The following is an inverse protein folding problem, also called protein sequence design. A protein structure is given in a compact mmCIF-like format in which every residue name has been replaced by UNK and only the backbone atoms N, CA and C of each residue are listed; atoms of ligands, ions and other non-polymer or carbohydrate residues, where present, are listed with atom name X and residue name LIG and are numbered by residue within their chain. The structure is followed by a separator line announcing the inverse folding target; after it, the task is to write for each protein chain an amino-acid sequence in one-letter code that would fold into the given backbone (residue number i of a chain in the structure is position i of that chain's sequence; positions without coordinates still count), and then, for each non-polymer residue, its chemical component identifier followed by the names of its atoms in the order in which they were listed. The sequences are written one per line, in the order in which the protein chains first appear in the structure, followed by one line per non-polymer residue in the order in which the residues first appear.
data_IF_937469057434
#
_entry.id   IF_937469057434
#
_cell.length_a   1.000
_cell.length_b   1.000
_cell.length_c   1.000
_cell.angle_alpha   90.00
_cell.angle_beta   90.00
_cell.angle_gamma   90.00
#
_symmetry.space_group_name_H-M   'P 1'
#
loop_
_entity.id
_entity.type
_entity.pdbx_description
1 polymer ?
#
# COMPACT_ATOMS: atom_id res chain seq x y z
N UNK A 1 -32.83 -0.78 -27.87
CA UNK A 1 -33.03 -2.07 -26.59
C UNK A 1 -32.00 -1.23 -26.42
N UNK A 2 -31.77 -1.27 -24.78
CA UNK A 2 -30.86 -0.39 -24.25
C UNK A 2 -29.37 -1.19 -23.95
N UNK A 3 -28.01 -0.95 -24.84
CA UNK A 3 -26.97 -2.23 -24.69
C UNK A 3 -25.56 -1.21 -23.54
N UNK A 4 -24.85 -2.22 -22.90
CA UNK A 4 -23.80 -1.29 -22.25
C UNK A 4 -22.07 -1.53 -23.22
N UNK A 5 -21.80 -1.06 -23.66
CA UNK A 5 -20.49 -1.09 -24.07
C UNK A 5 -19.35 -1.73 -23.31
N UNK A 6 -19.12 -2.45 -24.28
CA UNK A 6 -18.21 -3.59 -23.34
C UNK A 6 -16.33 -2.98 -23.23
N UNK A 7 -16.36 -2.24 -24.00
CA UNK A 7 -15.28 -1.16 -23.83
C UNK A 7 -15.21 -0.06 -22.62
N UNK A 8 -16.08 0.85 -22.62
CA UNK A 8 -16.22 1.92 -21.39
C UNK A 8 -17.31 1.68 -20.40
N UNK A 9 -18.29 0.62 -20.57
CA UNK A 9 -19.30 0.34 -19.91
C UNK A 9 -20.89 1.70 -19.92
N UNK A 10 -20.49 2.38 -20.96
CA UNK A 10 -21.48 3.60 -20.96
C UNK A 10 -22.83 2.63 -21.78
N UNK A 11 -23.60 2.60 -20.92
CA UNK A 11 -25.49 2.69 -21.42
C UNK A 11 -25.89 3.25 -22.90
N UNK A 12 -26.49 2.88 -23.73
CA UNK A 12 -27.27 3.73 -24.71
C UNK A 12 -28.06 2.82 -25.69
N UNK A 13 -29.17 3.46 -26.32
CA UNK A 13 -30.10 2.91 -26.50
C UNK A 13 -29.17 1.98 -28.46
N UNK A 14 -29.30 1.09 -28.46
CA UNK A 14 -29.28 0.23 -29.94
C UNK A 14 -30.17 0.86 -30.67
N UNK A 15 -29.08 1.92 -31.88
CA UNK A 15 -30.00 1.88 -32.81
C UNK A 15 -29.09 1.01 -33.97
N UNK A 16 -30.09 0.43 -34.73
CA UNK A 16 -30.09 -1.24 -35.70
C UNK A 16 -28.51 -0.56 -37.10
N UNK A 17 -29.04 0.63 -37.10
CA UNK A 17 -27.81 1.39 -38.33
C UNK A 17 -26.77 1.91 -37.82
N UNK A 18 -26.39 2.14 -36.02
CA UNK A 18 -25.21 1.96 -35.68
C UNK A 18 -24.65 1.27 -34.32
N UNK A 19 -23.74 0.12 -35.28
CA UNK A 19 -23.26 -0.20 -33.71
C UNK A 19 -21.99 -0.06 -33.41
N UNK A 20 -21.99 1.15 -33.27
CA UNK A 20 -20.84 1.86 -32.58
C UNK A 20 -20.76 2.63 -31.05
N UNK A 21 -20.00 2.89 -30.17
CA UNK A 21 -20.73 3.24 -28.69
C UNK A 21 -20.39 4.73 -29.12
N UNK A 22 -21.04 5.64 -28.48
CA UNK A 22 -21.17 7.11 -29.12
C UNK A 22 -20.12 8.04 -28.01
N UNK A 23 -19.75 7.23 -26.75
CA UNK A 23 -18.46 7.66 -25.97
C UNK A 23 -17.63 7.43 -26.18
N UNK A 24 -17.25 6.15 -27.03
CA UNK A 24 -15.35 5.62 -26.77
C UNK A 24 -15.50 5.13 -28.41
N UNK A 25 -16.26 5.21 -29.39
CA UNK A 25 -16.41 4.22 -30.76
C UNK A 25 -15.77 3.31 -30.96
N UNK A 26 -16.41 2.20 -29.77
CA UNK A 26 -15.93 1.33 -30.12
C UNK A 26 -16.95 0.04 -30.54
N UNK A 27 -16.93 -0.80 -30.98
CA UNK A 27 -17.80 -1.80 -31.64
C UNK A 27 -19.20 -2.26 -30.59
N UNK A 28 -20.49 -2.22 -30.47
CA UNK A 28 -21.48 -2.51 -29.91
C UNK A 28 -22.42 -3.79 -30.32
N UNK A 29 -22.60 -4.74 -30.10
CA UNK A 29 -23.48 -5.71 -30.44
C UNK A 29 -24.41 -6.44 -29.99
N UNK A 30 -25.60 -6.65 -30.22
CA UNK A 30 -26.70 -6.78 -29.66
C UNK A 30 -26.47 -8.39 -29.04
N UNK A 31 -25.59 -9.15 -29.19
CA UNK A 31 -25.09 -10.35 -28.12
C UNK A 31 -24.39 -9.71 -27.31
N UNK A 32 -23.78 -8.76 -26.93
CA UNK A 32 -22.88 -8.43 -25.98
C UNK A 32 -24.14 -7.68 -24.56
N UNK A 33 -25.04 -8.13 -24.70
CA UNK A 33 -26.37 -7.49 -23.83
C UNK A 33 -25.60 -8.52 -22.24
N UNK A 34 -24.25 -9.39 -22.36
CA UNK A 34 -23.89 -9.93 -21.04
C UNK A 34 -23.70 -8.69 -20.02
N UNK A 35 -24.74 -7.97 -19.91
CA UNK A 35 -24.97 -7.26 -18.36
C UNK A 35 -23.10 -7.61 -17.45
N UNK A 36 -22.39 -6.73 -17.90
CA UNK A 36 -20.80 -6.64 -16.94
C UNK A 36 -21.70 -6.82 -15.55
N UNK A 37 -21.15 -7.87 -14.97
CA UNK A 37 -22.19 -7.49 -13.70
C UNK A 37 -21.10 -6.70 -12.68
N UNK A 38 -21.17 -5.71 -12.20
CA UNK A 38 -20.37 -5.11 -11.52
C UNK A 38 -19.35 -4.20 -11.97
N UNK A 39 -19.02 -2.88 -12.39
CA UNK A 39 -18.02 -2.11 -12.98
C UNK A 39 -17.21 -1.47 -11.45
N UNK A 40 -17.71 -2.07 -10.21
CA UNK A 40 -17.21 -1.74 -9.07
C UNK A 40 -16.03 -2.70 -8.54
N UNK A 41 -15.87 -3.63 -9.02
CA UNK A 41 -14.96 -4.65 -8.78
C UNK A 41 -13.59 -3.94 -8.90
N UNK A 42 -13.02 -3.07 -8.80
CA UNK A 42 -11.84 -2.16 -8.54
C UNK A 42 -11.47 -0.90 -7.72
N UNK A 43 -12.81 -0.26 -6.78
CA UNK A 43 -13.11 0.56 -6.36
C UNK A 43 -12.46 0.27 -4.82
N UNK A 44 -12.86 -0.88 -4.23
CA UNK A 44 -12.06 -1.48 -2.98
C UNK A 44 -10.83 -1.78 -2.94
N UNK A 45 -10.03 -1.75 -3.40
CA UNK A 45 -8.85 -2.26 -3.75
C UNK A 45 -7.25 -1.01 -3.54
N UNK A 46 -8.04 0.04 -4.31
CA UNK A 46 -7.24 1.13 -3.71
C UNK A 46 -7.56 1.70 -1.72
N UNK A 47 -8.79 1.37 -1.34
CA UNK A 47 -8.54 2.11 -0.20
C UNK A 47 -7.74 1.13 0.35
N UNK A 48 -7.93 -0.23 0.85
CA UNK A 48 -6.85 -0.98 1.04
C UNK A 48 -5.97 -1.12 1.03
N UNK A 49 -4.81 -0.29 -0.18
CA UNK A 49 -3.40 0.21 -0.69
C UNK A 49 -3.39 1.24 0.29
N UNK A 50 -4.28 2.27 0.22
CA UNK A 50 -4.32 3.63 1.67
C UNK A 50 -3.56 2.76 2.86
N UNK A 51 -4.42 2.37 3.67
CA UNK A 51 -5.10 1.71 4.81
C UNK A 51 -3.79 0.77 4.87
N UNK A 52 -2.97 0.11 3.82
CA UNK A 52 -1.76 -0.65 4.41
C UNK A 52 -0.51 -0.38 4.31
N UNK A 53 -0.53 1.45 3.42
CA UNK A 53 0.28 2.63 3.27
C UNK A 53 0.38 3.08 4.92
N UNK A 54 -0.59 3.61 5.65
CA UNK A 54 -0.84 3.95 6.85
C UNK A 54 -0.34 3.05 7.80
N UNK A 55 -0.64 1.99 8.15
CA UNK A 55 -0.20 1.21 8.66
C UNK A 55 1.22 1.17 8.67
N UNK A 56 1.75 0.77 7.75
CA UNK A 56 3.66 0.94 7.31
C UNK A 56 4.09 1.67 8.17
N UNK A 57 3.50 3.02 7.63
CA UNK A 57 4.34 3.83 7.98
C UNK A 57 4.20 3.86 9.60
N UNK A 58 2.83 3.70 10.16
CA UNK A 58 2.55 4.00 11.56
C UNK A 58 3.41 2.96 12.29
N UNK A 59 3.92 1.79 11.87
CA UNK A 59 4.85 0.92 12.43
C UNK A 59 6.11 1.12 12.26
N UNK A 60 7.05 2.06 11.07
CA UNK A 60 8.30 2.21 10.81
C UNK A 60 8.04 3.02 11.65
N UNK A 61 7.29 4.58 12.12
CA UNK A 61 7.94 5.73 13.10
C UNK A 61 7.69 4.63 14.21
N UNK A 62 6.62 4.15 15.20
CA UNK A 62 7.19 3.47 16.29
C UNK A 62 8.25 2.31 16.87
N UNK A 63 8.40 2.24 15.32
CA UNK A 63 9.58 0.56 15.82
C UNK A 63 11.21 1.58 15.57
N UNK A 64 10.87 2.97 14.96
CA UNK A 64 12.55 3.53 14.76
C UNK A 64 12.64 4.39 15.34
N UNK A 65 11.29 5.12 16.44
CA UNK A 65 11.88 5.33 18.12
C UNK A 65 11.66 4.06 19.18
N UNK A 66 11.71 3.13 18.85
CA UNK A 66 11.55 1.98 20.05
C UNK A 66 13.39 1.56 19.75
N UNK A 67 13.73 1.54 18.42
CA UNK A 67 15.29 0.85 18.73
C UNK A 67 16.07 2.03 18.65
N UNK A 68 15.56 3.52 18.15
CA UNK A 68 16.61 4.17 18.20
C UNK A 68 16.70 4.79 19.65
N UNK A 69 16.01 3.94 20.57
CA UNK A 69 15.78 4.50 22.09
C UNK A 69 16.84 3.54 22.85
N UNK A 70 16.62 1.74 22.82
CA UNK A 70 17.35 1.01 23.05
C UNK A 70 18.61 0.89 22.43
N UNK A 71 19.35 1.43 20.88
CA UNK A 71 20.40 1.89 20.56
C UNK A 71 21.10 2.43 21.34
N UNK A 72 20.50 3.60 21.43
CA UNK A 72 21.36 4.52 23.05
C UNK A 72 21.19 4.31 24.14
N UNK A 73 19.93 2.93 24.84
CA UNK A 73 20.59 2.50 26.15
C UNK A 73 21.75 1.67 25.83
N UNK A 74 21.41 0.25 25.19
CA UNK A 74 22.94 -0.14 24.71
C UNK A 74 24.03 0.55 24.90
N UNK A 75 24.29 1.45 23.36
CA UNK A 75 25.37 2.13 23.47
C UNK A 75 26.21 3.04 24.92
N UNK A 76 25.13 3.43 25.88
CA UNK A 76 25.35 3.86 26.80
C UNK A 76 26.11 2.91 28.34
N UNK A 77 24.97 1.71 28.00
CA UNK A 77 25.28 0.36 28.64
C UNK A 77 27.20 0.22 28.78
N UNK A 78 27.43 -0.18 27.35
CA UNK A 78 28.74 -0.77 26.74
C UNK A 78 29.79 0.32 26.98
N UNK A 79 29.48 1.45 27.04
CA UNK A 79 30.12 2.58 27.23
C UNK A 79 30.61 2.50 28.83
N UNK A 80 29.64 2.22 29.50
CA UNK A 80 29.67 2.37 31.58
C UNK A 80 30.71 0.91 31.55
N UNK A 81 30.49 0.25 31.11
CA UNK A 81 31.19 -0.89 30.89
C UNK A 81 32.78 -1.41 30.58
N UNK A 82 32.96 -0.63 29.42
CA UNK A 82 34.54 -0.16 29.23
C UNK A 82 35.07 0.50 29.94
N UNK A 83 34.72 1.82 30.01
CA UNK A 83 35.16 2.27 31.27
C UNK A 83 35.41 1.54 32.59
N UNK A 84 34.46 0.76 33.12
CA UNK A 84 34.88 0.03 34.29
C UNK A 84 35.59 -1.08 34.38
N UNK A 85 35.69 -2.16 32.86
CA UNK A 85 36.82 -2.46 32.77
C UNK A 85 38.24 -2.05 33.08
N UNK A 86 38.27 -0.95 31.97
CA UNK A 86 39.76 -0.09 32.22
C UNK A 86 40.21 0.40 33.34
N UNK A 87 39.06 0.84 34.32
CA UNK A 87 39.19 1.25 35.83
C UNK A 87 40.16 -0.13 36.64
N UNK A 88 39.28 -1.23 36.12
CA UNK A 88 39.45 -2.68 36.68
C UNK A 88 41.03 -2.72 36.76
N UNK A 89 41.47 -3.08 35.52
CA UNK A 89 42.38 -3.37 34.60
C UNK A 89 43.91 -2.31 35.30
N UNK A 90 43.42 -1.13 35.31
CA UNK A 90 44.45 -0.06 36.04
C UNK A 90 44.86 -0.47 37.43
N UNK A 91 43.39 -0.94 38.27
CA UNK A 91 43.49 -1.30 40.20
C UNK A 91 44.70 -2.48 39.70
N UNK A 92 44.10 -3.31 39.09
CA UNK A 92 44.77 -4.83 38.89
C UNK A 92 46.35 -4.81 38.70
N UNK A 93 46.67 -3.87 37.87
CA UNK A 93 48.32 -3.46 37.30
C UNK A 93 49.05 -2.34 37.75
N UNK A 94 48.52 -1.95 39.32
CA UNK A 94 48.97 -1.11 40.41
C UNK A 94 48.97 -1.74 41.73
N UNK A 95 48.71 -3.31 41.59
CA UNK A 95 48.98 -3.98 42.48
C UNK A 95 49.98 -5.26 42.49
#
# INVERSE_FOLDING_TARGET
MKVQCSACGHVQELDSEYKICMNCGGPVDENNSRILNNPRKGRGRQGLAIVAFFLFLFVFFFWSKYLGRHGMAISALFYIWGFYKNYLNKRNASK
#
